data_IF_249628963980
#
_entry.id   IF_249628963980
#
_cell.length_a   1.000
_cell.length_b   1.000
_cell.length_c   1.000
_cell.angle_alpha   90.00
_cell.angle_beta   90.00
_cell.angle_gamma   90.00
#
_symmetry.space_group_name_H-M   'P 1'
#
loop_
_entity.id
_entity.type
_entity.pdbx_description
1 polymer ?
#
# COMPACT_ATOMS: atom_id res chain seq x y z
N UNK A 1 -6.19 -6.17 -3.37
CA UNK A 1 -5.77 -5.15 -4.05
C UNK A 1 -4.70 -3.97 -2.72
N UNK A 2 -5.69 -3.78 -2.49
CA UNK A 2 -5.54 -2.76 -1.22
C UNK A 2 -4.34 -3.28 -0.06
N UNK A 3 -4.77 -4.67 0.44
CA UNK A 3 -3.60 -5.43 1.44
C UNK A 3 -2.27 -5.87 0.93
N UNK A 4 -2.21 -6.17 -0.28
CA UNK A 4 -0.78 -6.34 -0.88
C UNK A 4 -0.49 -4.66 -1.36
N UNK A 5 -1.16 -3.83 -1.77
CA UNK A 5 -0.24 -2.68 -1.96
C UNK A 5 0.01 -1.98 -0.74
N UNK A 6 -1.03 -1.81 0.06
CA UNK A 6 -0.50 -1.19 1.00
C UNK A 6 0.91 -1.74 2.28
N UNK A 7 0.51 -3.56 1.94
CA UNK A 7 1.92 -3.79 2.24
C UNK A 7 3.58 -3.58 1.39
N UNK A 8 3.13 -3.48 0.04
CA UNK A 8 4.24 -2.88 -0.72
C UNK A 8 4.78 -1.26 -0.47
N UNK A 9 3.86 -0.41 -0.19
CA UNK A 9 3.61 1.29 -0.23
C UNK A 9 4.52 1.25 1.28
N UNK A 10 4.44 0.16 2.47
CA UNK A 10 4.80 -0.26 3.55
C UNK A 10 4.09 0.81 4.78
N UNK A 11 2.44 0.67 4.31
CA UNK A 11 1.13 1.53 4.81
C UNK A 11 1.29 0.68 5.76
N UNK A 12 1.33 -0.42 5.91
CA UNK A 12 0.48 -1.72 6.82
C UNK A 12 1.68 -2.48 6.62
N UNK A 13 1.67 -3.28 7.91
CA UNK A 13 2.31 -4.83 8.32
C UNK A 13 1.81 -5.89 9.09
N UNK A 14 0.13 -5.86 8.96
CA UNK A 14 -0.25 -6.62 9.45
C UNK A 14 -1.15 -7.74 8.83
N UNK A 15 -0.80 -9.17 9.69
CA UNK A 15 -1.46 -10.20 8.72
C UNK A 15 -3.26 -10.40 8.18
N UNK A 16 -3.33 -9.71 8.48
CA UNK A 16 -5.21 -9.49 8.54
C UNK A 16 -5.65 -8.74 7.79
N UNK A 17 -6.72 -8.48 6.73
CA UNK A 17 -7.13 -7.24 6.22
C UNK A 17 -7.84 -6.37 7.23
N UNK A 18 -9.11 -7.21 8.39
CA UNK A 18 -9.31 -6.14 9.05
C UNK A 18 -8.39 -5.00 10.05
N UNK A 19 -7.09 -6.19 10.17
CA UNK A 19 -5.96 -5.43 11.10
C UNK A 19 -5.29 -4.57 10.07
N UNK A 20 -5.13 -4.38 8.62
CA UNK A 20 -4.68 -3.46 7.79
C UNK A 20 -5.79 -2.42 7.67
N UNK A 21 -6.89 -2.78 7.35
CA UNK A 21 -7.53 -1.63 7.34
C UNK A 21 -7.51 -0.64 8.51
N UNK A 22 -7.82 -1.08 9.86
CA UNK A 22 -7.16 -0.18 10.94
C UNK A 22 -5.84 0.78 11.44
N UNK A 23 -5.46 0.14 10.01
CA UNK A 23 -4.06 0.71 10.62
C UNK A 23 -4.17 1.67 8.91
N UNK A 24 -4.88 1.49 8.15
CA UNK A 24 -4.99 2.43 7.03
C UNK A 24 -5.72 3.77 7.69
N UNK A 25 -7.01 3.46 8.34
CA UNK A 25 -8.00 4.08 9.30
C UNK A 25 -7.06 5.38 10.13
N UNK A 26 -6.07 4.74 10.77
CA UNK A 26 -5.19 5.57 11.77
C UNK A 26 -4.33 6.44 10.92
N UNK A 27 -3.49 6.11 9.91
CA UNK A 27 -2.80 7.15 9.15
C UNK A 27 -3.76 8.06 7.75
N UNK A 28 -4.58 7.93 7.23
CA UNK A 28 -5.10 8.47 6.00
C UNK A 28 -6.29 9.30 7.05
N UNK A 29 -6.37 10.68 6.79
CA UNK A 29 -7.23 11.49 7.46
C UNK A 29 -8.84 11.18 6.60
N UNK A 30 -9.83 11.51 7.82
CA UNK A 30 -11.01 10.52 7.35
C UNK A 30 -11.64 11.23 5.83
N UNK A 31 -11.46 12.30 5.79
CA UNK A 31 -12.17 12.67 4.45
C UNK A 31 -11.42 12.73 3.14
N UNK A 32 -10.72 11.74 3.05
CA UNK A 32 -9.54 10.97 2.18
C UNK A 32 -9.76 9.18 2.04
N UNK A 33 -10.74 8.89 3.34
CA UNK A 33 -10.63 7.05 3.56
C UNK A 33 -11.18 6.51 2.07
N UNK A 34 -12.89 7.52 1.33
CA UNK A 34 -13.07 6.62 0.44
C UNK A 34 -12.56 6.78 -1.33
N UNK A 35 -11.79 8.07 -1.21
CA UNK A 35 -10.43 8.04 -2.07
C UNK A 35 -9.21 7.18 -1.82
N UNK A 36 -8.79 7.25 -1.20
CA UNK A 36 -7.79 6.70 -0.78
C UNK A 36 -8.01 4.94 -0.73
N UNK A 37 -8.99 4.21 -0.73
CA UNK A 37 -9.84 2.98 -1.19
C UNK A 37 -9.73 2.77 -2.52
N UNK A 38 -10.08 4.01 -3.27
CA UNK A 38 -10.46 3.38 -4.10
C UNK A 38 -8.79 4.01 -5.11
N UNK A 39 -8.32 4.65 -4.84
CA UNK A 39 -6.72 4.96 -5.12
C UNK A 39 -5.99 3.31 -5.36
N UNK A 40 -5.71 3.01 -3.69
CA UNK A 40 -5.27 1.67 -3.64
C UNK A 40 -5.73 0.62 -4.15
N UNK A 41 -6.86 0.35 -4.62
CA UNK A 41 -7.66 -0.62 -5.72
C UNK A 41 -7.52 -0.64 -6.49
N UNK A 42 -7.21 0.65 -7.32
CA UNK A 42 -7.26 0.86 -9.05
C UNK A 42 -5.87 0.59 -8.99
N UNK A 43 -4.98 1.70 -8.34
CA UNK A 43 -3.69 1.39 -8.29
C UNK A 43 -2.70 -0.14 -8.60
N UNK A 44 -3.33 -0.70 -7.39
CA UNK A 44 -3.03 -2.47 -7.24
C UNK A 44 -3.74 -3.35 -8.62
N UNK A 45 -4.80 -2.58 -8.87
CA UNK A 45 -5.43 -3.42 -10.30
C UNK A 45 -4.73 -3.30 -11.52
N UNK A 46 -4.41 -2.12 -11.69
CA UNK A 46 -3.77 -1.34 -13.02
C UNK A 46 -1.97 -1.40 -12.70
N UNK A 47 -1.54 -1.11 -11.96
CA UNK A 47 -0.01 -0.92 -11.89
C UNK A 47 0.79 -1.57 -11.16
N UNK A 48 0.21 -1.58 -9.60
CA UNK A 48 0.85 -2.71 -8.68
C UNK A 48 0.38 -3.95 -9.04
N UNK A 49 0.09 -4.82 -9.75
CA UNK A 49 -0.05 -6.16 -10.21
C UNK A 49 0.34 -7.35 -9.61
N UNK A 50 -0.52 -8.14 -8.78
CA UNK A 50 0.45 -9.59 -8.22
C UNK A 50 1.43 -9.76 -9.03
N UNK A 51 1.77 -10.58 -9.85
CA UNK A 51 2.92 -10.86 -10.74
C UNK A 51 3.56 -9.58 -11.80
N UNK A 52 4.95 -9.57 -11.62
CA UNK A 52 5.15 -8.36 -12.36
C UNK A 52 4.31 -7.12 -12.52
N UNK A 53 4.59 -6.36 -10.79
CA UNK A 53 4.55 -4.70 -11.06
C UNK A 53 4.77 -3.99 -11.84
N UNK A 54 4.26 -3.39 -12.19
CA UNK A 54 4.71 -1.98 -13.42
C UNK A 54 5.86 -0.82 -12.92
N UNK A 55 6.43 -1.22 -12.43
CA UNK A 55 7.44 -0.27 -11.27
C UNK A 55 7.78 1.08 -12.04
N UNK A 56 8.44 0.39 -13.35
CA UNK A 56 8.92 1.61 -14.49
C UNK A 56 7.83 2.85 -14.37
N UNK A 57 6.57 2.69 -14.88
CA UNK A 57 5.24 3.07 -15.05
C UNK A 57 4.47 3.76 -14.16
N UNK A 58 5.41 3.36 -12.45
CA UNK A 58 4.75 4.05 -11.38
C UNK A 58 4.79 5.15 -11.17
N UNK A 59 3.56 6.28 -10.48
CA UNK A 59 3.90 7.52 -10.61
C UNK A 59 4.36 7.39 -8.86
N UNK A 60 4.29 6.62 -7.71
CA UNK A 60 5.01 6.72 -6.97
C UNK A 60 5.88 5.72 -6.21
N UNK A 61 6.73 5.57 -7.73
CA UNK A 61 7.69 4.54 -7.28
C UNK A 61 8.91 4.66 -6.92
N UNK A 62 9.46 5.92 -6.70
CA UNK A 62 10.62 7.12 -5.91
C UNK A 62 9.84 6.48 -4.60
N UNK A 63 8.55 7.22 -4.02
CA UNK A 63 8.26 6.65 -2.40
C UNK A 63 8.20 5.18 -2.16
N UNK A 64 8.54 4.49 -2.90
CA UNK A 64 7.94 2.88 -2.76
C UNK A 64 9.13 2.28 -2.19
N UNK A 65 8.68 1.60 -0.73
CA UNK A 65 9.81 1.08 -0.12
C UNK A 65 10.73 -0.26 -0.26
N UNK A 66 9.37 -0.75 -1.03
CA UNK A 66 9.41 -2.35 -2.10
C UNK A 66 10.83 -2.46 -3.18
N UNK A 67 10.86 -0.95 -3.92
CA UNK A 67 11.25 -0.57 -4.75
C UNK A 67 12.87 0.03 -4.85
N UNK A 68 12.94 0.20 -3.31
CA UNK A 68 14.26 1.35 -2.37
C UNK A 68 14.99 0.97 -2.10
N UNK A 69 14.58 -0.25 -1.39
CA UNK A 69 15.27 -1.19 -0.32
C UNK A 69 15.38 -0.40 1.11
N UNK A 70 14.56 0.51 0.78
CA UNK A 70 14.21 1.15 2.34
C UNK A 70 13.30 0.09 2.75
N UNK A 71 13.77 0.26 4.13
CA UNK A 71 13.22 -1.16 5.37
C UNK A 71 11.62 -0.63 5.33
N UNK A 72 10.67 -1.35 5.05
CA UNK A 72 9.06 -0.55 5.59
C UNK A 72 9.42 -0.76 6.85
N UNK A 73 8.22 0.15 7.55
CA UNK A 73 7.97 0.04 8.78
C UNK A 73 8.00 -1.20 10.21
N UNK A 74 9.39 -1.29 10.67
CA UNK A 74 9.98 -2.20 11.41
C UNK A 74 8.40 -2.52 12.54
N UNK A 75 8.77 -4.18 12.38
CA UNK A 75 8.28 -4.99 13.60
C UNK A 75 6.52 -4.80 13.79
N UNK A 76 6.25 -6.54 13.14
CA UNK A 76 4.95 -6.98 14.00
C UNK A 76 5.35 -7.55 14.57
N UNK A 77 4.60 -7.19 15.88
CA UNK A 77 4.37 -7.90 17.20
C UNK A 77 2.79 -8.50 16.71
#
# INVERSE_FOLDING_TARGET
HVFRVSHRLGLANANTPDKVEAQLHRIVPEAWLPKAHHWLILHGRYTCTARRPKCSACVISDLCPSRAGLAALGEAA
#
